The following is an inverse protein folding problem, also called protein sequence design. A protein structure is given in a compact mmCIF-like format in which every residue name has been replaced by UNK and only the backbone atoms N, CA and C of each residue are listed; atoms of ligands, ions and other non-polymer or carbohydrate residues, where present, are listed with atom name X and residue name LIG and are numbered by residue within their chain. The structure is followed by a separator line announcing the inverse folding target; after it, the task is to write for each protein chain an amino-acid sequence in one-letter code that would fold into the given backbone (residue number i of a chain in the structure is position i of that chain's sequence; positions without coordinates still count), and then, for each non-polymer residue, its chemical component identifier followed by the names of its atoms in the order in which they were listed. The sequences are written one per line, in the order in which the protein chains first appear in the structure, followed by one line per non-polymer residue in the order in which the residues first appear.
data_IF_079269762145
#
_entry.id   IF_079269762145
#
_cell.length_a   1.000
_cell.length_b   1.000
_cell.length_c   1.000
_cell.angle_alpha   90.00
_cell.angle_beta   90.00
_cell.angle_gamma   90.00
#
_symmetry.space_group_name_H-M   'P 1'
#
loop_
_entity.id
_entity.type
_entity.pdbx_description
1 polymer ?
#
# COMPACT_ATOMS: atom_id res chain seq x y z
N UNK A 1 -26.90 2.18 -0.38
CA UNK A 1 -25.41 1.54 0.07
C UNK A 1 -24.66 1.50 -1.10
N UNK A 2 -24.00 2.08 -2.05
CA UNK A 2 -22.74 1.75 -2.82
C UNK A 2 -21.74 1.29 -2.45
N UNK A 3 -21.30 -0.62 -2.51
CA UNK A 3 -20.26 -0.80 -2.09
C UNK A 3 -19.40 -0.60 -3.30
N UNK A 4 -17.92 0.34 -2.93
CA UNK A 4 -16.84 0.59 -3.55
C UNK A 4 -16.46 -0.23 -4.18
N UNK A 5 -16.69 -1.13 -5.14
CA UNK A 5 -16.30 -1.89 -6.13
C UNK A 5 -14.80 -1.94 -6.68
N UNK A 6 -14.00 -0.73 -6.45
CA UNK A 6 -12.52 -0.40 -6.82
C UNK A 6 -12.22 -0.82 -5.96
N UNK A 7 -11.88 -0.85 -4.63
CA UNK A 7 -11.14 -1.38 -3.74
C UNK A 7 -10.29 -2.70 -3.63
N UNK A 8 -11.56 -3.47 -4.09
CA UNK A 8 -11.17 -5.10 -4.18
C UNK A 8 -10.08 -5.49 -5.13
N UNK A 9 -10.39 -4.55 -6.59
CA UNK A 9 -9.60 -4.67 -7.74
C UNK A 9 -8.24 -3.97 -7.56
N UNK A 10 -7.46 -3.29 -6.78
CA UNK A 10 -6.15 -3.19 -6.68
C UNK A 10 -5.71 -4.13 -5.65
N UNK A 11 -6.27 -4.37 -4.67
CA UNK A 11 -5.41 -5.28 -3.79
C UNK A 11 -5.55 -6.84 -4.40
N UNK A 12 -5.97 -7.18 -4.93
CA UNK A 12 -5.95 -8.43 -6.19
C UNK A 12 -5.09 -8.26 -7.30
N UNK A 13 -4.77 -7.08 -7.80
CA UNK A 13 -3.74 -7.11 -8.78
C UNK A 13 -2.24 -7.13 -7.80
N UNK A 14 -2.07 -6.41 -6.76
CA UNK A 14 -0.77 -6.26 -6.12
C UNK A 14 -0.05 -7.50 -5.37
N UNK A 15 -1.64 -8.34 -4.89
CA UNK A 15 -0.85 -9.14 -4.52
C UNK A 15 -0.70 -10.54 -5.85
N UNK A 16 -1.02 -10.47 -6.55
CA UNK A 16 -0.86 -11.03 -8.11
C UNK A 16 0.49 -10.65 -8.32
N UNK A 17 0.74 -9.81 -8.50
CA UNK A 17 1.97 -9.25 -8.77
C UNK A 17 3.16 -9.60 -7.67
N UNK A 18 2.80 -9.69 -6.38
CA UNK A 18 3.91 -10.25 -5.77
C UNK A 18 4.14 -11.18 -5.67
N UNK A 19 2.97 -12.01 -5.60
CA UNK A 19 3.22 -13.83 -5.64
C UNK A 19 3.93 -14.03 -7.56
N UNK A 20 3.40 -13.66 -8.07
CA UNK A 20 4.15 -13.92 -9.65
C UNK A 20 5.50 -13.65 -9.82
N UNK A 21 6.25 -12.43 -9.14
CA UNK A 21 7.19 -12.24 -9.22
C UNK A 21 7.91 -12.20 -8.36
N UNK A 22 7.97 -13.08 -7.14
CA UNK A 22 8.38 -13.63 -6.17
C UNK A 22 9.09 -12.51 -5.04
N UNK A 23 8.37 -11.70 -5.07
CA UNK A 23 8.90 -10.40 -4.21
C UNK A 23 8.54 -10.28 -2.79
N UNK A 24 9.54 -10.07 -1.88
CA UNK A 24 9.13 -10.33 -0.65
C UNK A 24 8.60 -8.87 -0.25
N UNK A 25 7.32 -8.84 -0.09
CA UNK A 25 6.58 -7.67 0.29
C UNK A 25 5.41 -7.87 1.06
N UNK A 26 4.51 -7.20 1.60
CA UNK A 26 3.54 -6.97 2.42
C UNK A 26 2.79 -5.91 2.14
N UNK A 27 1.37 -5.87 2.28
CA UNK A 27 0.43 -4.50 1.85
C UNK A 27 0.02 -4.43 3.48
N UNK A 28 0.00 -3.89 3.51
CA UNK A 28 -0.63 -2.84 5.10
C UNK A 28 -1.37 -1.78 4.95
N UNK A 29 -2.56 -2.10 5.63
CA UNK A 29 -3.44 -1.08 5.93
C UNK A 29 -3.71 -0.51 7.18
N UNK A 30 -3.14 0.87 7.12
CA UNK A 30 -3.21 1.33 8.52
C UNK A 30 -3.90 2.88 8.70
N UNK A 31 -4.82 2.72 9.52
CA UNK A 31 -5.56 4.42 10.10
C UNK A 31 -5.63 4.87 11.17
N UNK A 32 -4.13 4.31 11.51
CA UNK A 32 -3.82 5.20 12.72
C UNK A 32 -2.61 6.00 12.06
N UNK A 33 -3.04 7.18 12.55
CA UNK A 33 -2.54 8.83 12.02
C UNK A 33 -0.79 8.44 12.60
N UNK A 34 -0.75 8.04 14.27
CA UNK A 34 0.90 8.11 14.76
C UNK A 34 1.20 6.86 14.09
N UNK A 35 1.17 5.92 14.17
CA UNK A 35 2.20 4.80 12.88
C UNK A 35 2.23 5.42 11.62
N UNK A 36 1.42 6.28 10.68
CA UNK A 36 1.66 7.28 9.61
C UNK A 36 3.30 8.00 9.88
N UNK A 37 2.48 8.60 10.56
CA UNK A 37 3.72 9.73 11.32
C UNK A 37 5.08 9.09 11.69
N UNK A 38 5.18 7.75 12.40
CA UNK A 38 6.59 7.06 12.61
C UNK A 38 6.87 6.63 11.35
N UNK A 39 6.03 5.68 10.51
CA UNK A 39 6.58 5.18 9.25
C UNK A 39 7.14 6.68 8.21
N UNK A 40 6.59 8.14 8.33
CA UNK A 40 7.17 9.16 7.95
C UNK A 40 6.26 9.43 6.54
N UNK A 41 5.19 8.55 6.62
CA UNK A 41 4.45 8.98 5.36
C UNK A 41 3.16 9.86 5.48
N UNK A 42 2.96 10.56 4.82
CA UNK A 42 2.43 11.88 4.73
C UNK A 42 1.02 12.07 4.11
N UNK A 43 0.80 11.22 3.05
CA UNK A 43 -0.03 11.01 2.13
C UNK A 43 -0.48 9.79 1.63
N UNK A 44 -0.81 8.22 2.40
CA UNK A 44 -1.19 7.60 1.60
C UNK A 44 -1.83 7.44 0.47
N UNK A 45 -1.70 6.27 -0.52
CA UNK A 45 -0.74 5.05 -0.38
C UNK A 45 0.56 5.58 -0.48
N UNK A 46 1.54 4.58 0.39
CA UNK A 46 2.81 4.88 -0.02
C UNK A 46 3.71 3.65 0.06
N UNK A 47 4.59 3.79 -0.64
CA UNK A 47 5.19 2.10 -1.33
C UNK A 47 6.88 2.81 -0.58
N UNK A 48 7.41 1.40 0.03
CA UNK A 48 8.62 1.57 0.71
C UNK A 48 9.22 0.49 0.43
N UNK A 49 10.45 0.60 -0.31
CA UNK A 49 11.38 -0.52 -0.66
C UNK A 49 12.94 -0.32 0.29
N UNK A 50 13.19 -1.69 0.97
CA UNK A 50 14.47 -1.22 1.73
C UNK A 50 14.25 -0.17 3.16
N UNK A 51 13.12 -0.16 3.54
CA UNK A 51 12.97 1.03 4.54
C UNK A 51 13.03 2.42 3.38
N UNK A 52 13.03 2.37 2.82
CA UNK A 52 12.85 3.85 2.07
C UNK A 52 12.08 4.29 1.54
N UNK A 53 11.02 5.56 1.79
CA UNK A 53 10.20 5.65 0.94
C UNK A 53 10.35 6.29 -0.40
N UNK A 54 9.54 5.17 -1.75
CA UNK A 54 9.64 5.89 -2.72
C UNK A 54 9.01 6.26 -3.50
N UNK A 55 7.48 6.11 -3.24
CA UNK A 55 6.22 7.24 -3.20
C UNK A 55 4.98 7.01 -2.28
N UNK A 56 4.49 8.37 -2.32
CA UNK A 56 3.53 8.52 -1.72
C UNK A 56 2.42 9.36 -2.61
N UNK A 57 1.37 9.31 -2.29
CA UNK A 57 -0.23 9.83 -2.69
C UNK A 57 -0.72 9.22 -3.89
N UNK A 58 0.03 8.13 -4.58
CA UNK A 58 -0.15 7.33 -5.90
C UNK A 58 0.01 5.62 -5.53
N UNK A 59 -1.49 5.65 -6.70
CA UNK A 59 -1.40 4.11 -6.47
C UNK A 59 -0.91 3.35 -7.11
N UNK A 60 0.11 2.76 -6.60
CA UNK A 60 1.50 1.50 -7.07
C UNK A 60 0.81 0.39 -8.06
#
# INVERSE_FOLDING_TARGET
MRENKNEGGINIFLKSFIEKNNIDAEIEYIDDLDKLLEAKILIPPAVIIDGVKKSEGKIP
#
